data_IF_072269524788
#
_entry.id   IF_072269524788
#
_cell.length_a   1.000
_cell.length_b   1.000
_cell.length_c   1.000
_cell.angle_alpha   90.00
_cell.angle_beta   90.00
_cell.angle_gamma   90.00
#
_symmetry.space_group_name_H-M   'P 1'
#
loop_
_entity.id
_entity.type
_entity.pdbx_description
1 polymer ?
#
# COMPACT_ATOMS: atom_id res chain seq x y z
N UNK A 1 51.47 53.07 89.74
CA UNK A 1 50.96 51.82 89.68
C UNK A 1 49.62 51.89 89.02
N UNK A 2 49.07 53.81 88.89
CA UNK A 2 47.68 54.03 87.72
C UNK A 2 48.46 54.20 86.52
N UNK A 3 49.43 54.61 86.23
CA UNK A 3 49.83 54.86 84.50
C UNK A 3 50.32 53.27 84.27
N UNK A 4 51.03 52.58 85.03
CA UNK A 4 51.25 51.40 84.42
C UNK A 4 49.94 50.13 83.90
N UNK A 5 48.83 50.55 84.83
CA UNK A 5 47.33 49.72 84.46
C UNK A 5 47.10 50.75 83.59
N UNK A 6 47.02 51.57 83.23
CA UNK A 6 46.53 52.45 82.06
C UNK A 6 47.16 52.12 80.80
N UNK A 7 48.07 51.83 80.68
CA UNK A 7 48.85 51.64 79.51
C UNK A 7 48.62 49.84 79.53
N UNK A 8 48.93 49.58 80.27
CA UNK A 8 48.35 47.64 80.23
C UNK A 8 46.84 47.45 79.78
N UNK A 9 46.07 48.13 79.72
CA UNK A 9 44.58 48.43 79.55
C UNK A 9 44.27 48.86 78.06
N UNK A 10 45.27 49.75 77.39
CA UNK A 10 45.44 50.42 76.14
C UNK A 10 45.98 49.40 75.04
N UNK A 11 47.01 48.44 75.67
CA UNK A 11 47.66 48.10 74.78
C UNK A 11 46.82 46.55 74.80
N UNK A 12 46.41 46.05 75.75
CA UNK A 12 44.94 44.82 75.25
C UNK A 12 43.88 45.41 74.61
N UNK A 13 43.12 46.55 74.75
CA UNK A 13 42.23 47.29 73.82
C UNK A 13 42.94 47.23 72.40
N UNK A 14 44.10 47.31 72.10
CA UNK A 14 44.79 47.76 70.64
C UNK A 14 45.14 46.19 70.26
N UNK A 15 45.21 45.11 70.86
CA UNK A 15 45.46 43.65 70.38
C UNK A 15 44.40 43.71 70.12
N UNK A 16 42.91 43.86 71.07
CA UNK A 16 42.17 42.87 70.66
C UNK A 16 41.24 43.61 69.56
N UNK A 17 41.29 45.09 69.25
CA UNK A 17 41.07 45.38 67.59
C UNK A 17 41.54 44.92 67.05
N UNK A 18 42.79 44.86 66.75
CA UNK A 18 43.73 44.51 65.75
C UNK A 18 43.36 42.89 65.43
N UNK A 19 43.00 41.93 66.44
CA UNK A 19 42.50 40.87 66.25
C UNK A 19 41.15 41.11 65.33
N UNK A 20 40.37 41.89 66.26
CA UNK A 20 38.75 41.94 65.41
C UNK A 20 38.83 41.90 64.22
N UNK A 21 40.29 43.35 63.70
CA UNK A 21 40.24 43.55 62.23
C UNK A 21 40.84 42.55 60.96
N UNK A 22 41.55 41.70 61.98
CA UNK A 22 42.40 40.03 61.28
C UNK A 22 40.75 39.36 60.60
N UNK A 23 40.64 39.33 61.72
CA UNK A 23 39.26 38.12 61.93
C UNK A 23 38.23 38.62 60.71
N UNK A 24 38.17 39.82 60.81
CA UNK A 24 37.42 40.26 60.09
C UNK A 24 37.50 40.71 58.15
N UNK A 25 38.72 41.16 58.08
CA UNK A 25 39.68 40.58 56.47
C UNK A 25 39.20 39.41 56.18
N UNK A 26 39.62 38.10 57.16
CA UNK A 26 39.48 36.68 56.49
C UNK A 26 38.38 36.20 56.20
N UNK A 27 37.21 36.82 57.31
CA UNK A 27 35.25 36.51 57.32
C UNK A 27 35.23 37.19 55.55
N UNK A 28 35.56 38.51 55.38
CA UNK A 28 35.71 38.96 54.19
C UNK A 28 36.03 38.55 53.00
N UNK A 29 36.91 38.15 53.05
CA UNK A 29 37.54 36.90 51.95
C UNK A 29 37.36 35.72 51.97
N UNK A 30 36.66 35.18 52.75
CA UNK A 30 35.84 34.22 52.74
C UNK A 30 34.54 34.28 51.65
N UNK A 31 33.80 35.13 52.20
CA UNK A 31 32.49 35.53 51.89
C UNK A 31 32.84 36.09 50.36
N UNK A 32 34.08 36.78 49.68
CA UNK A 32 34.52 36.68 48.28
C UNK A 32 33.99 35.85 47.72
N UNK A 33 34.93 34.49 47.55
CA UNK A 33 35.24 33.54 47.64
C UNK A 33 34.48 32.58 46.97
N UNK A 34 33.42 32.48 48.19
CA UNK A 34 32.15 31.84 48.46
C UNK A 34 31.21 32.36 47.42
N UNK A 35 31.37 33.49 46.60
CA UNK A 35 30.44 34.62 46.00
C UNK A 35 30.67 34.11 44.64
N UNK A 36 32.25 34.15 44.62
CA UNK A 36 32.93 33.71 43.00
C UNK A 36 32.52 32.65 42.61
N UNK A 37 32.40 31.92 43.91
CA UNK A 37 32.02 30.37 43.59
C UNK A 37 30.65 29.85 42.98
N UNK A 38 30.01 30.60 43.99
CA UNK A 38 28.32 30.55 43.43
C UNK A 38 27.92 30.81 42.49
N UNK A 39 28.55 31.91 41.92
CA UNK A 39 28.57 32.37 40.45
C UNK A 39 28.93 31.26 39.53
N UNK A 40 30.22 30.90 39.63
CA UNK A 40 30.87 29.94 38.70
C UNK A 40 29.91 28.80 38.27
N UNK A 41 29.18 28.60 40.21
CA UNK A 41 28.35 27.47 39.90
C UNK A 41 27.07 27.24 38.78
N UNK A 42 26.53 28.70 39.03
CA UNK A 42 25.24 29.40 38.55
C UNK A 42 25.59 29.05 37.24
N UNK A 43 26.30 29.98 36.81
CA UNK A 43 26.72 29.62 35.07
C UNK A 43 27.53 28.44 34.56
N UNK A 44 27.39 27.72 34.69
CA UNK A 44 27.89 26.43 34.83
C UNK A 44 26.67 25.69 34.87
N UNK A 45 25.43 25.76 35.57
CA UNK A 45 24.22 24.89 35.63
C UNK A 45 23.15 25.65 34.41
N UNK A 46 23.54 27.41 34.30
CA UNK A 46 22.77 27.84 33.22
C UNK A 46 23.24 27.30 31.72
N UNK A 47 24.32 26.89 31.80
CA UNK A 47 25.04 26.82 30.29
C UNK A 47 24.67 25.38 30.17
N UNK A 48 25.09 24.28 31.26
CA UNK A 48 24.12 22.25 31.34
C UNK A 48 22.80 22.66 30.85
N UNK A 49 21.86 23.74 31.37
CA UNK A 49 20.39 23.47 31.46
C UNK A 49 20.23 23.75 29.94
N UNK A 50 21.21 24.73 29.25
CA UNK A 50 20.77 25.24 27.56
C UNK A 50 21.45 24.06 26.63
N UNK A 51 22.71 23.38 27.14
CA UNK A 51 22.80 22.24 26.20
C UNK A 51 21.75 21.37 26.56
N UNK A 52 21.26 20.94 27.67
CA UNK A 52 20.13 19.53 27.84
C UNK A 52 18.91 20.00 26.77
N UNK A 53 18.58 21.49 27.02
CA UNK A 53 17.05 21.57 26.04
C UNK A 53 17.44 22.16 24.53
N UNK A 54 18.33 22.38 23.89
CA UNK A 54 18.77 22.39 23.09
C UNK A 54 19.14 20.54 22.40
N UNK A 55 19.65 19.89 22.75
CA UNK A 55 19.45 18.24 22.41
C UNK A 55 18.19 17.54 22.53
N UNK A 56 17.53 17.91 23.43
CA UNK A 56 16.65 17.20 23.93
C UNK A 56 15.37 18.48 22.57
N UNK A 57 15.51 18.78 22.24
CA UNK A 57 14.50 19.95 21.21
C UNK A 57 15.30 19.41 19.76
N UNK A 58 16.95 19.23 19.73
CA UNK A 58 17.06 18.32 18.12
C UNK A 58 16.71 16.94 18.35
N UNK A 59 16.73 16.71 19.14
CA UNK A 59 16.33 14.74 19.02
C UNK A 59 14.76 14.87 18.91
N UNK A 60 13.76 15.74 19.85
CA UNK A 60 12.70 16.19 19.69
C UNK A 60 12.30 16.14 18.13
N UNK A 61 12.51 16.79 17.61
CA UNK A 61 12.72 17.01 16.26
C UNK A 61 13.21 15.88 15.17
N UNK A 62 13.74 15.38 15.28
CA UNK A 62 14.28 14.42 14.35
C UNK A 62 13.40 13.00 14.88
N UNK A 63 12.59 12.74 15.64
CA UNK A 63 11.72 11.73 16.35
C UNK A 63 10.32 12.69 15.37
N UNK A 64 10.14 13.74 15.25
CA UNK A 64 8.77 14.38 14.95
C UNK A 64 8.86 14.01 13.44
N UNK A 65 9.98 14.54 12.38
CA UNK A 65 10.32 13.62 10.87
C UNK A 65 10.43 12.33 10.71
N UNK A 66 11.06 11.37 11.45
CA UNK A 66 11.29 10.21 11.06
C UNK A 66 9.53 9.31 11.65
N UNK A 67 8.84 9.75 12.74
CA UNK A 67 7.58 10.12 12.86
C UNK A 67 7.00 10.39 11.24
N UNK A 68 6.40 10.99 10.88
CA UNK A 68 6.23 11.61 9.83
C UNK A 68 6.36 10.83 8.49
N UNK A 69 7.68 10.46 8.41
CA UNK A 69 8.05 9.66 7.19
C UNK A 69 7.25 8.24 7.27
N UNK A 70 7.62 7.39 8.50
CA UNK A 70 6.68 6.30 8.75
C UNK A 70 5.72 6.23 8.57
N UNK A 71 4.83 7.36 9.04
CA UNK A 71 3.42 7.10 8.42
C UNK A 71 3.28 7.42 7.41
N UNK A 72 3.65 8.61 6.10
CA UNK A 72 3.71 8.19 4.79
C UNK A 72 4.37 6.61 4.46
N UNK A 73 5.20 6.07 4.53
CA UNK A 73 5.60 4.75 4.31
C UNK A 73 4.75 3.85 4.31
N UNK A 74 3.62 4.08 5.59
CA UNK A 74 2.99 3.00 6.17
C UNK A 74 1.25 3.24 4.89
N UNK A 75 1.24 4.63 4.68
CA UNK A 75 0.16 4.96 3.82
C UNK A 75 0.54 4.16 2.39
N UNK A 76 1.85 4.01 1.91
CA UNK A 76 2.22 3.82 0.42
C UNK A 76 2.17 1.69 0.33
N UNK A 77 2.39 2.16 1.54
CA UNK A 77 2.57 -0.13 1.77
C UNK A 77 1.32 -0.32 1.95
N UNK A 78 -0.01 0.19 2.28
CA UNK A 78 -1.00 -0.23 2.42
C UNK A 78 -1.31 0.14 1.41
N UNK A 79 -1.22 1.38 0.39
CA UNK A 79 -1.65 1.20 -0.83
C UNK A 79 -1.16 0.98 -2.52
N UNK A 80 -0.18 0.24 -2.22
CA UNK A 80 0.24 -0.60 -2.82
C UNK A 80 0.25 -2.26 -2.61
N UNK A 81 -0.03 -2.44 -1.33
CA UNK A 81 -0.50 -4.10 -0.84
C UNK A 81 -2.33 -4.25 -1.24
N UNK A 82 -3.07 -3.01 -1.58
CA UNK A 82 -4.09 -3.27 -1.92
C UNK A 82 -4.25 -3.55 -3.68
N UNK A 83 -3.55 -2.66 -4.25
CA UNK A 83 -3.17 -2.65 -5.46
C UNK A 83 -2.79 -4.26 -5.85
N UNK A 84 -1.70 -4.98 -5.46
CA UNK A 84 -1.09 -5.84 -5.64
C UNK A 84 -2.43 -6.91 -4.81
N UNK A 85 -3.59 -6.99 -4.23
CA UNK A 85 -4.38 -7.79 -3.89
C UNK A 85 -5.77 -8.13 -5.37
N UNK A 86 -5.72 -6.51 -5.42
CA UNK A 86 -6.69 -6.73 -6.46
C UNK A 86 -6.34 -7.25 -7.74
N UNK A 87 -4.83 -7.35 -8.12
CA UNK A 87 -4.23 -7.54 -9.68
C UNK A 87 -4.29 -8.82 -9.23
N UNK A 88 -3.82 -9.70 -7.95
CA UNK A 88 -3.50 -10.64 -7.54
C UNK A 88 -5.29 -11.63 -7.74
N UNK A 89 -5.81 -10.97 -7.03
CA UNK A 89 -7.46 -11.29 -7.46
C UNK A 89 -7.96 -11.46 -8.70
N UNK A 90 -7.55 -10.29 -9.29
CA UNK A 90 -8.21 -10.32 -10.99
C UNK A 90 -7.28 -11.23 -12.09
N UNK A 91 -5.90 -11.85 -11.60
CA UNK A 91 -5.43 -12.74 -12.30
C UNK A 91 -6.01 -13.85 -11.75
N UNK A 92 -5.94 -14.46 -10.64
CA UNK A 92 -6.86 -15.53 -10.41
C UNK A 92 -7.72 -15.87 -10.66
N UNK A 93 -8.76 -15.05 -10.99
CA UNK A 93 -10.36 -15.25 -11.05
C UNK A 93 -10.12 -15.37 -12.54
N UNK A 94 -9.27 -14.76 -13.46
CA UNK A 94 -9.10 -15.16 -14.90
C UNK A 94 -8.04 -16.45 -14.97
N UNK A 95 -7.78 -16.96 -14.32
CA UNK A 95 -7.51 -18.39 -14.71
C UNK A 95 -8.67 -19.53 -14.05
N UNK A 96 -9.23 -18.86 -12.61
CA UNK A 96 -10.05 -20.00 -12.61
C UNK A 96 -11.81 -19.99 -12.93
N UNK A 97 -11.61 -18.82 -13.73
CA UNK A 97 -13.02 -19.03 -14.80
C UNK A 97 -12.84 -18.43 -16.14
N UNK A 98 -13.40 -19.66 -17.03
CA UNK A 98 -12.64 -19.89 -18.43
C UNK A 98 -14.28 -20.24 -19.23
N UNK A 99 -14.87 -19.65 -20.11
CA UNK A 99 -15.80 -19.59 -20.72
C UNK A 99 -15.19 -20.40 -22.20
N UNK A 100 -15.34 -21.42 -22.60
CA UNK A 100 -14.84 -21.97 -23.65
C UNK A 100 -15.86 -21.65 -25.15
N UNK A 101 -15.30 -21.47 -25.77
CA UNK A 101 -16.30 -21.50 -26.90
C UNK A 101 -16.06 -21.96 -27.93
N UNK A 102 -16.78 -23.29 -28.82
CA UNK A 102 -16.22 -24.14 -29.68
C UNK A 102 -17.77 -23.66 -31.37
N UNK A 103 -17.00 -24.32 -32.26
CA UNK A 103 -17.81 -24.17 -33.55
C UNK A 103 -19.05 -25.14 -33.44
N UNK A 104 -20.28 -24.91 -33.69
CA UNK A 104 -21.31 -25.51 -33.77
C UNK A 104 -21.87 -25.57 -35.09
N UNK A 105 -22.22 -27.06 -35.88
CA UNK A 105 -22.34 -27.45 -37.20
C UNK A 105 -23.33 -28.79 -37.40
N UNK A 106 -24.35 -28.91 -37.33
CA UNK A 106 -25.65 -29.21 -37.15
C UNK A 106 -26.39 -29.63 -38.76
N UNK A 107 -26.67 -30.86 -38.96
CA UNK A 107 -27.85 -30.89 -40.70
C UNK A 107 -29.03 -31.68 -39.14
N UNK A 108 -30.20 -30.40 -39.97
CA UNK A 108 -31.53 -30.93 -39.54
C UNK A 108 -32.34 -31.23 -40.96
N UNK A 109 -33.24 -32.44 -40.59
CA UNK A 109 -34.46 -32.08 -41.69
C UNK A 109 -35.68 -31.53 -40.97
N UNK A 110 -35.97 -30.99 -41.45
CA UNK A 110 -37.19 -29.75 -41.39
C UNK A 110 -38.07 -30.45 -42.30
N UNK A 111 -39.30 -30.37 -42.07
CA UNK A 111 -40.47 -30.47 -42.37
C UNK A 111 -41.15 -29.09 -44.21
N UNK A 112 -40.79 -29.63 -44.92
CA UNK A 112 -41.11 -28.25 -45.81
C UNK A 112 -42.85 -27.98 -45.85
N UNK A 113 -43.70 -27.14 -45.07
CA UNK A 113 -44.81 -27.05 -45.04
C UNK A 113 -44.99 -26.07 -46.34
N UNK A 114 -45.37 -26.58 -46.92
CA UNK A 114 -46.24 -25.09 -48.16
C UNK A 114 -47.34 -26.41 -49.57
N UNK A 115 -48.43 -25.52 -49.98
CA UNK A 115 -49.30 -25.63 -50.38
C UNK A 115 -49.19 -27.02 -51.91
N UNK A 116 -47.66 -26.43 -52.46
CA UNK A 116 -47.68 -27.33 -53.15
C UNK A 116 -46.36 -28.13 -53.33
N UNK A 117 -45.86 -28.63 -52.24
CA UNK A 117 -44.63 -29.19 -51.58
C UNK A 117 -44.76 -29.90 -50.89
N UNK A 118 -44.88 -31.07 -50.73
CA UNK A 118 -44.60 -32.12 -49.52
C UNK A 118 -43.02 -32.67 -49.83
N UNK A 119 -42.38 -32.59 -48.96
CA UNK A 119 -40.94 -33.26 -48.24
C UNK A 119 -40.03 -32.72 -47.09
N UNK A 120 -39.42 -33.50 -47.21
CA UNK A 120 -38.28 -33.34 -45.99
C UNK A 120 -37.00 -32.27 -47.17
N UNK A 121 -36.55 -31.40 -46.45
CA UNK A 121 -35.73 -30.41 -46.81
C UNK A 121 -34.03 -30.35 -45.90
N UNK A 122 -32.74 -30.72 -46.14
CA UNK A 122 -31.77 -30.82 -45.22
C UNK A 122 -31.26 -29.31 -44.73
N UNK A 123 -31.19 -29.00 -43.47
CA UNK A 123 -31.01 -27.93 -43.31
C UNK A 123 -29.23 -27.62 -42.47
N UNK A 124 -28.62 -27.01 -42.51
CA UNK A 124 -27.40 -26.80 -42.36
C UNK A 124 -27.55 -25.62 -41.19
N UNK A 125 -27.38 -25.82 -39.63
CA UNK A 125 -27.26 -24.45 -38.83
C UNK A 125 -26.12 -24.95 -38.48
N UNK A 126 -25.19 -23.41 -38.49
CA UNK A 126 -24.05 -23.12 -37.89
C UNK A 126 -24.45 -22.02 -36.76
N UNK A 127 -23.07 -22.01 -35.69
CA UNK A 127 -23.31 -21.47 -34.35
C UNK A 127 -21.90 -21.61 -33.82
N UNK A 128 -22.09 -21.59 -32.51
CA UNK A 128 -21.55 -21.94 -31.60
C UNK A 128 -22.02 -22.74 -30.39
N UNK A 129 -21.44 -23.75 -29.19
CA UNK A 129 -21.12 -24.07 -28.44
C UNK A 129 -20.15 -23.50 -27.23
N UNK A 130 -21.21 -22.96 -26.36
CA UNK A 130 -20.02 -22.63 -25.13
C UNK A 130 -20.22 -23.32 -23.18
N UNK A 131 -19.49 -23.45 -22.97
CA UNK A 131 -19.29 -23.86 -21.61
C UNK A 131 -18.78 -23.36 -20.34
N UNK A 132 -19.11 -22.91 -19.32
CA UNK A 132 -18.32 -22.51 -18.15
C UNK A 132 -17.75 -23.36 -17.66
N UNK A 133 -16.34 -23.62 -17.60
CA UNK A 133 -15.87 -23.81 -16.20
C UNK A 133 -14.69 -22.74 -15.38
N UNK A 134 -15.17 -23.88 -14.14
CA UNK A 134 -14.66 -22.93 -13.04
C UNK A 134 -13.64 -24.05 -12.26
N UNK A 135 -12.26 -23.58 -11.69
CA UNK A 135 -11.20 -24.39 -12.29
C UNK A 135 -10.66 -25.84 -12.67
N UNK A 136 -11.17 -25.54 -14.07
CA UNK A 136 -10.86 -26.67 -15.51
C UNK A 136 -12.00 -27.40 -14.98
N UNK A 137 -12.81 -27.21 -14.02
CA UNK A 137 -14.13 -28.75 -14.21
C UNK A 137 -15.29 -27.86 -14.97
N UNK A 138 -16.42 -28.42 -15.52
CA UNK A 138 -17.51 -27.71 -16.47
C UNK A 138 -18.39 -27.83 -15.14
N UNK A 139 -18.80 -26.30 -14.53
CA UNK A 139 -19.96 -25.75 -14.04
C UNK A 139 -21.00 -25.90 -14.31
N UNK A 140 -21.49 -25.83 -15.58
CA UNK A 140 -22.65 -25.53 -16.40
C UNK A 140 -23.15 -26.79 -17.82
N UNK A 141 -24.03 -27.32 -18.17
CA UNK A 141 -24.12 -27.94 -19.14
C UNK A 141 -24.18 -27.03 -20.28
N UNK A 142 -23.45 -27.35 -21.69
CA UNK A 142 -22.95 -26.85 -22.94
C UNK A 142 -24.34 -25.88 -23.32
N UNK A 143 -24.57 -25.07 -23.43
CA UNK A 143 -25.35 -24.16 -24.15
C UNK A 143 -25.12 -24.01 -25.67
N UNK A 144 -26.23 -24.11 -26.75
CA UNK A 144 -25.54 -23.34 -28.09
C UNK A 144 -26.57 -22.27 -28.56
N UNK A 145 -26.05 -21.61 -29.87
CA UNK A 145 -26.92 -20.64 -30.20
C UNK A 145 -26.20 -21.15 -31.80
N UNK A 146 -27.68 -20.45 -32.28
CA UNK A 146 -27.57 -20.60 -34.18
C UNK A 146 -27.25 -19.67 -34.56
N UNK A 147 -26.73 -19.32 -35.37
CA UNK A 147 -26.24 -17.77 -35.84
C UNK A 147 -26.74 -18.01 -37.48
N UNK A 148 -26.43 -19.04 -38.08
CA UNK A 148 -27.13 -19.00 -39.61
C UNK A 148 -27.33 -20.29 -39.63
N UNK A 149 -28.47 -20.23 -40.58
CA UNK A 149 -29.28 -21.77 -40.93
C UNK A 149 -29.31 -21.38 -42.80
N UNK A 150 -28.84 -22.70 -43.39
CA UNK A 150 -28.61 -22.50 -45.19
C UNK A 150 -29.17 -24.14 -45.46
N UNK A 151 -29.82 -23.85 -46.84
CA UNK A 151 -30.24 -25.27 -47.22
C UNK A 151 -28.68 -26.09 -47.61
N UNK A 152 -28.77 -27.23 -47.39
CA UNK A 152 -27.77 -28.23 -47.73
C UNK A 152 -27.34 -28.50 -49.10
N UNK A 153 -28.45 -28.20 -50.30
CA UNK A 153 -28.23 -27.93 -51.78
C UNK A 153 -27.38 -26.97 -52.16
N UNK A 154 -27.55 -25.80 -51.39
CA UNK A 154 -26.88 -24.49 -51.81
C UNK A 154 -25.93 -24.23 -51.33
N UNK A 155 -25.35 -24.56 -50.29
CA UNK A 155 -24.08 -24.25 -49.20
C UNK A 155 -23.32 -25.22 -48.71
N UNK A 156 -21.83 -25.50 -49.36
CA UNK A 156 -21.01 -25.69 -48.69
C UNK A 156 -19.98 -25.21 -47.75
N UNK A 157 -20.12 -26.33 -46.08
CA UNK A 157 -19.61 -26.16 -45.34
C UNK A 157 -18.15 -25.76 -45.28
N UNK A 158 -17.81 -24.33 -45.20
CA UNK A 158 -16.20 -23.87 -45.14
C UNK A 158 -16.23 -23.81 -43.72
N UNK A 159 -15.12 -24.60 -42.92
CA UNK A 159 -14.85 -24.20 -41.68
C UNK A 159 -14.18 -23.13 -41.32
N UNK A 160 -12.91 -22.46 -42.41
CA UNK A 160 -12.45 -21.28 -42.18
C UNK A 160 -13.36 -20.17 -41.74
N UNK A 161 -14.54 -19.96 -43.09
CA UNK A 161 -15.27 -19.02 -42.84
C UNK A 161 -16.56 -19.01 -41.37
N UNK A 162 -16.56 -20.48 -41.17
CA UNK A 162 -17.42 -20.97 -39.83
C UNK A 162 -17.18 -20.08 -38.90
N UNK A 163 -15.35 -19.98 -38.31
CA UNK A 163 -14.31 -19.96 -37.89
C UNK A 163 -14.46 -18.05 -37.23
N UNK A 164 -14.04 -17.89 -38.90
CA UNK A 164 -14.73 -16.49 -38.71
C UNK A 164 -15.97 -15.81 -38.87
N UNK A 165 -16.87 -16.27 -39.00
CA UNK A 165 -18.44 -15.61 -38.81
C UNK A 165 -18.35 -15.44 -37.20
N UNK A 166 -18.34 -16.87 -36.50
CA UNK A 166 -18.46 -17.19 -35.41
C UNK A 166 -17.54 -15.71 -34.54
N UNK A 167 -15.97 -15.74 -34.66
CA UNK A 167 -15.41 -15.02 -34.06
C UNK A 167 -15.28 -13.63 -34.28
N UNK A 168 -16.28 -13.25 -35.73
CA UNK A 168 -16.59 -11.62 -35.78
C UNK A 168 -17.94 -11.48 -34.65
N UNK A 169 -18.44 -12.21 -34.33
CA UNK A 169 -20.42 -12.44 -34.29
C UNK A 169 -20.02 -12.48 -32.30
N UNK A 170 -19.23 -13.31 -31.95
CA UNK A 170 -18.25 -12.87 -30.42
C UNK A 170 -17.14 -11.72 -30.12
N UNK A 171 -16.62 -11.19 -31.23
CA UNK A 171 -15.47 -10.39 -31.05
C UNK A 171 -15.52 -9.14 -30.02
N UNK A 172 -16.30 -8.76 -29.93
CA UNK A 172 -16.86 -7.59 -29.27
C UNK A 172 -17.06 -8.11 -27.61
N UNK A 173 -17.38 -9.32 -28.04
CA UNK A 173 -17.86 -9.72 -26.27
C UNK A 173 -16.55 -10.25 -25.52
N UNK A 174 -15.70 -10.67 -26.80
CA UNK A 174 -14.12 -11.78 -26.65
C UNK A 174 -12.99 -10.23 -25.74
N UNK A 175 -13.21 -9.05 -26.72
CA UNK A 175 -12.45 -7.87 -26.40
C UNK A 175 -13.23 -7.13 -25.21
N UNK A 176 -14.14 -7.73 -24.54
CA UNK A 176 -14.57 -6.79 -23.54
C UNK A 176 -14.51 -7.86 -22.45
N UNK A 177 -14.32 -9.33 -22.44
CA UNK A 177 -14.25 -10.29 -21.27
C UNK A 177 -13.18 -10.34 -20.50
N UNK A 178 -12.15 -9.08 -20.70
CA UNK A 178 -11.14 -9.45 -19.67
C UNK A 178 -10.23 -10.81 -20.03
N UNK A 179 -10.66 -11.83 -21.11
CA UNK A 179 -9.63 -12.83 -21.17
C UNK A 179 -10.51 -14.13 -20.55
N UNK A 180 -11.50 -13.96 -19.65
CA UNK A 180 -12.40 -15.06 -19.64
C UNK A 180 -12.74 -16.00 -20.36
N UNK A 181 -12.91 -15.37 -21.70
CA UNK A 181 -13.95 -16.44 -22.92
C UNK A 181 -12.58 -16.69 -23.71
N UNK A 182 -12.62 -18.17 -23.98
CA UNK A 182 -11.66 -18.46 -24.89
C UNK A 182 -12.26 -19.29 -26.03
N UNK A 183 -11.99 -18.88 -27.34
CA UNK A 183 -12.94 -19.42 -28.53
C UNK A 183 -11.15 -20.31 -29.13
N UNK A 184 -12.10 -21.48 -28.91
CA UNK A 184 -11.19 -22.93 -29.43
C UNK A 184 -11.85 -23.11 -30.62
N UNK A 185 -10.65 -23.25 -31.38
CA UNK A 185 -10.56 -23.44 -32.85
C UNK A 185 -9.94 -24.79 -32.61
N UNK A 186 -10.74 -26.09 -33.24
CA UNK A 186 -10.53 -27.39 -33.04
C UNK A 186 -9.47 -27.09 -34.23
N UNK A 187 -8.36 -27.31 -34.39
CA UNK A 187 -7.44 -27.86 -35.44
C UNK A 187 -8.52 -29.43 -36.08
N UNK A 188 -8.59 -29.35 -37.30
CA UNK A 188 -9.17 -30.31 -37.88
C UNK A 188 -7.97 -31.24 -37.88
N UNK A 189 -7.81 -32.49 -37.48
CA UNK A 189 -7.16 -33.87 -37.33
C UNK A 189 -7.07 -34.48 -38.54
#
# INVERSE_FOLDING_TARGET
MLTTLLTALSVCALTFLFCQALFKKKIDEQAVLVKETTEKLRELEQNKTYIIEKEVHDRTNAYRETIKQLEMDKITIKHESYQLGVKDTEEQFKNEYVVQVLPYINKVNEKRDGFFSFGTEEIIEIGYQYQLFIKGFPALEKAQIIIDRHRSKDYKVNHENINQLIATTIGATLENSGGIIRFVTKKSS
#
